data_IF_778310066407
#
_entry.id   IF_778310066407
#
_cell.length_a   1.000
_cell.length_b   1.000
_cell.length_c   1.000
_cell.angle_alpha   90.00
_cell.angle_beta   90.00
_cell.angle_gamma   90.00
#
_symmetry.space_group_name_H-M   'P 1'
#
loop_
_entity.id
_entity.type
_entity.pdbx_description
1 polymer ?
#
# COMPACT_ATOMS: atom_id res chain seq x y z
N UNK A 1 9.81 2.44 -19.23
CA UNK A 1 9.40 3.03 -18.09
C UNK A 1 10.62 3.68 -16.89
N UNK A 2 10.96 5.05 -16.46
CA UNK A 2 11.65 4.95 -15.83
C UNK A 2 11.45 5.25 -14.60
N UNK A 3 12.01 4.54 -13.59
CA UNK A 3 10.84 5.06 -12.14
C UNK A 3 11.98 6.52 -11.68
N UNK A 4 10.82 6.92 -11.11
CA UNK A 4 11.67 8.22 -10.10
C UNK A 4 12.69 7.71 -8.76
N UNK A 5 13.44 8.44 -8.43
CA UNK A 5 14.31 8.47 -7.31
C UNK A 5 13.32 8.05 -5.98
N UNK A 6 12.19 8.52 -6.48
CA UNK A 6 11.57 9.21 -4.63
C UNK A 6 10.52 7.66 -4.98
N UNK A 7 10.06 7.12 -5.97
CA UNK A 7 9.27 5.80 -6.33
C UNK A 7 10.74 4.76 -5.03
N UNK A 8 12.04 5.22 -5.25
CA UNK A 8 13.16 4.27 -4.71
C UNK A 8 12.72 4.27 -3.47
N UNK A 9 12.39 5.36 -2.87
CA UNK A 9 12.94 5.86 -1.68
C UNK A 9 11.64 5.73 -0.89
N UNK A 10 10.11 5.72 -1.51
CA UNK A 10 9.03 5.65 -1.03
C UNK A 10 9.28 4.45 -0.73
N UNK A 11 9.39 2.89 -1.44
CA UNK A 11 9.15 1.93 -1.55
C UNK A 11 10.49 1.49 -0.53
N UNK A 12 11.57 1.77 -0.46
CA UNK A 12 12.60 1.54 0.65
C UNK A 12 12.07 2.00 2.18
N UNK A 13 11.38 3.27 2.35
CA UNK A 13 10.39 3.54 3.86
C UNK A 13 9.25 2.73 4.07
N UNK A 14 8.48 2.47 2.82
CA UNK A 14 7.42 1.66 3.05
C UNK A 14 7.18 0.39 3.21
N UNK A 15 8.64 -0.44 2.38
CA UNK A 15 8.16 -1.73 2.01
C UNK A 15 9.91 -2.81 2.30
N UNK A 16 10.45 -1.70 3.27
CA UNK A 16 12.26 -1.98 3.30
C UNK A 16 12.50 -3.00 1.78
N UNK A 17 12.29 -2.24 0.93
CA UNK A 17 13.14 -2.90 -0.71
C UNK A 17 13.19 -1.57 -1.53
N UNK A 18 13.45 -1.91 -2.54
CA UNK A 18 13.71 -1.01 -4.10
C UNK A 18 12.36 -0.99 -4.88
N UNK A 19 12.19 -0.16 -5.60
CA UNK A 19 10.87 0.10 -6.65
C UNK A 19 11.88 -1.07 -7.69
N UNK A 20 13.15 -1.21 -7.74
CA UNK A 20 13.38 -2.07 -8.77
C UNK A 20 13.12 -3.54 -8.22
N UNK A 21 13.82 -3.51 -7.10
CA UNK A 21 13.07 -5.24 -6.48
C UNK A 21 11.87 -5.38 -6.74
N UNK A 22 11.11 -4.90 -5.97
CA UNK A 22 9.47 -4.71 -6.34
C UNK A 22 9.01 -4.90 -7.59
N UNK A 23 9.71 -4.47 -8.68
CA UNK A 23 8.96 -4.40 -10.07
C UNK A 23 9.71 -5.98 -10.91
N UNK A 24 10.83 -6.21 -10.40
CA UNK A 24 11.32 -7.68 -10.88
C UNK A 24 10.95 -8.74 -10.18
N UNK A 25 10.19 -9.03 -9.35
CA UNK A 25 10.20 -9.90 -7.81
C UNK A 25 8.68 -10.21 -8.02
N UNK A 26 7.75 -11.33 -8.73
CA UNK A 26 6.46 -11.32 -8.21
C UNK A 26 5.97 -11.18 -7.47
N UNK A 27 6.49 -12.06 -6.70
CA UNK A 27 6.06 -12.72 -4.94
C UNK A 27 6.00 -11.15 -4.18
N UNK A 28 7.29 -10.72 -4.28
CA UNK A 28 7.09 -9.72 -3.53
C UNK A 28 6.16 -8.28 -3.90
N UNK A 29 5.60 -8.55 -5.08
CA UNK A 29 4.36 -7.42 -5.92
C UNK A 29 3.43 -7.78 -5.17
N UNK A 30 3.31 -9.18 -4.93
CA UNK A 30 1.79 -9.87 -4.43
C UNK A 30 1.73 -9.35 -2.78
N UNK A 31 3.13 -9.52 -2.56
CA UNK A 31 2.84 -9.67 -1.00
C UNK A 31 2.58 -7.78 -0.62
N UNK A 32 3.47 -6.86 -1.37
CA UNK A 32 2.51 -5.18 -1.41
C UNK A 32 1.08 -5.22 -1.79
N UNK A 33 0.83 -5.86 -2.67
CA UNK A 33 -0.74 -5.75 -3.41
C UNK A 33 -1.57 -6.20 -1.92
N UNK A 34 -1.63 -7.30 -1.47
CA UNK A 34 -1.97 -8.16 -0.41
C UNK A 34 -2.10 -6.89 0.91
N UNK A 35 -0.74 -6.49 1.36
CA UNK A 35 -0.98 -5.64 2.51
C UNK A 35 -1.62 -4.43 1.84
N UNK A 36 -1.46 -4.23 0.92
CA UNK A 36 -2.43 -2.59 0.69
C UNK A 36 -3.98 -3.18 0.36
N UNK A 37 -4.56 -3.92 -0.14
CA UNK A 37 -5.98 -4.33 0.16
C UNK A 37 -6.32 -4.31 1.53
N UNK A 38 -5.61 -5.05 2.50
CA UNK A 38 -6.01 -5.50 3.86
C UNK A 38 -6.08 -3.81 4.55
N UNK A 39 -5.12 -2.82 3.90
CA UNK A 39 -5.62 -1.69 4.59
C UNK A 39 -6.68 -0.89 4.50
N UNK A 40 -6.84 -1.09 3.03
CA UNK A 40 -7.62 -0.43 2.14
C UNK A 40 -9.20 -0.62 2.76
N UNK A 41 -9.37 -2.40 3.35
CA UNK A 41 -10.45 -2.75 3.74
C UNK A 41 -10.79 -2.39 5.45
N UNK A 42 -9.66 -2.23 5.53
CA UNK A 42 -9.79 -1.62 7.01
C UNK A 42 -9.75 -0.40 7.25
N UNK A 43 -9.37 0.65 6.16
CA UNK A 43 -9.98 1.97 6.16
C UNK A 43 -11.43 2.17 5.89
N UNK A 44 -12.02 1.28 5.03
CA UNK A 44 -13.17 1.27 4.12
C UNK A 44 -14.51 1.09 5.90
N UNK A 45 -13.80 -0.09 6.41
CA UNK A 45 -14.91 -0.20 7.57
C UNK A 45 -14.56 0.84 8.57
N UNK A 46 -13.36 1.64 8.90
CA UNK A 46 -13.38 2.91 9.68
C UNK A 46 -14.34 4.02 9.37
N UNK A 47 -14.05 4.00 8.10
CA UNK A 47 -15.07 5.13 7.43
C UNK A 47 -16.89 4.84 7.59
N UNK A 48 -17.09 3.65 7.25
CA UNK A 48 -18.33 3.56 7.55
C UNK A 48 -19.06 3.45 9.09
N UNK A 49 -18.27 2.90 10.28
CA UNK A 49 -18.27 3.19 11.21
C UNK A 49 -18.57 4.64 11.74
N UNK A 50 -17.26 5.85 11.43
CA UNK A 50 -17.61 6.89 11.51
C UNK A 50 -18.74 7.18 11.32
N UNK A 51 -18.89 6.96 9.75
CA UNK A 51 -20.24 7.80 8.99
C UNK A 51 -21.58 7.20 10.15
N UNK A 52 -21.66 6.14 10.71
CA UNK A 52 -22.92 5.38 11.08
C UNK A 52 -22.98 6.47 12.79
N UNK A 53 -21.96 6.96 13.11
CA UNK A 53 -21.81 7.42 14.41
C UNK A 53 -22.22 8.77 14.24
N UNK A 54 -21.64 9.51 13.39
CA UNK A 54 -22.48 10.76 12.71
C UNK A 54 -23.54 11.23 12.42
N UNK A 55 -24.81 10.00 12.07
CA UNK A 55 -25.88 10.41 11.44
C UNK A 55 -26.58 9.78 12.54
N UNK A 56 -25.89 9.65 13.73
CA UNK A 56 -27.15 9.41 14.82
C UNK A 56 -26.90 10.73 15.83
#
# INVERSE_FOLDING_TARGET
MHYTLEMEKAMQQSHKMGYVEYKRKLNNRIAVEKRRQQEYEQCKRMVAKIDSNIKT
#
